data_IF_321331765207
#
_entry.id   IF_321331765207
#
_cell.length_a   1.000
_cell.length_b   1.000
_cell.length_c   1.000
_cell.angle_alpha   90.00
_cell.angle_beta   90.00
_cell.angle_gamma   90.00
#
_symmetry.space_group_name_H-M   'P 1'
#
loop_
_entity.id
_entity.type
_entity.pdbx_description
1 polymer ?
#
# COMPACT_ATOMS: atom_id res chain seq x y z
N UNK A 1 40.86 -52.77 -33.57
CA UNK A 1 41.35 -52.33 -34.50
C UNK A 1 41.69 -50.83 -34.11
N UNK A 2 43.29 -50.43 -34.17
CA UNK A 2 44.02 -49.96 -34.72
C UNK A 2 44.23 -48.36 -35.08
N UNK A 3 45.06 -47.87 -34.39
CA UNK A 3 46.20 -47.71 -34.22
C UNK A 3 46.01 -46.08 -35.17
N UNK A 4 46.68 -45.13 -34.43
CA UNK A 4 48.33 -44.60 -34.63
C UNK A 4 48.19 -43.04 -35.91
N UNK A 5 48.90 -42.12 -35.23
CA UNK A 5 50.08 -41.44 -34.30
C UNK A 5 50.33 -40.10 -34.17
N UNK A 6 50.83 -39.92 -33.37
CA UNK A 6 52.21 -38.65 -32.96
C UNK A 6 52.23 -37.48 -33.47
N UNK A 7 52.33 -36.83 -32.33
CA UNK A 7 53.50 -36.45 -31.68
C UNK A 7 54.33 -35.66 -32.38
N UNK A 8 54.94 -33.94 -32.25
CA UNK A 8 55.94 -33.69 -31.01
C UNK A 8 55.22 -32.20 -30.31
N UNK A 9 55.31 -32.39 -29.18
CA UNK A 9 56.38 -31.48 -28.28
C UNK A 9 57.66 -30.98 -28.51
N UNK A 10 57.34 -29.69 -27.85
CA UNK A 10 58.63 -29.23 -27.34
C UNK A 10 58.26 -28.20 -26.06
N UNK A 11 58.94 -28.74 -24.85
CA UNK A 11 59.10 -27.99 -23.34
C UNK A 11 60.53 -26.99 -23.72
N UNK A 12 60.24 -25.75 -22.46
CA UNK A 12 61.24 -25.29 -21.53
C UNK A 12 60.77 -24.95 -20.69
N UNK A 13 61.36 -25.45 -19.54
CA UNK A 13 61.51 -24.66 -18.37
C UNK A 13 61.92 -22.71 -18.35
N UNK A 14 61.42 -22.00 -17.26
CA UNK A 14 61.83 -20.93 -16.72
C UNK A 14 60.91 -19.82 -16.39
N UNK A 15 60.95 -19.29 -15.04
CA UNK A 15 60.31 -18.49 -14.45
C UNK A 15 61.66 -17.31 -15.11
N UNK A 16 61.24 -16.20 -15.62
CA UNK A 16 61.79 -14.83 -14.67
C UNK A 16 60.04 -13.92 -14.74
N UNK A 17 60.49 -13.11 -13.91
CA UNK A 17 59.30 -11.63 -13.26
C UNK A 17 59.84 -10.71 -14.18
N UNK A 18 58.87 -9.55 -14.59
CA UNK A 18 58.67 -8.27 -14.53
C UNK A 18 57.08 -7.66 -14.67
N UNK A 19 57.19 -7.48 -13.34
CA UNK A 19 56.28 -6.72 -12.61
C UNK A 19 56.48 -5.09 -13.82
N UNK A 20 55.57 -4.46 -14.78
CA UNK A 20 55.87 -3.21 -15.66
C UNK A 20 55.10 -2.22 -14.84
N UNK A 21 56.54 -1.03 -14.99
CA UNK A 21 56.07 -0.43 -13.61
C UNK A 21 55.20 1.15 -13.88
N UNK A 22 54.55 1.29 -12.91
CA UNK A 22 53.80 2.57 -12.94
C UNK A 22 54.77 4.11 -13.94
N UNK A 23 54.38 3.96 -15.18
CA UNK A 23 54.68 5.31 -15.56
C UNK A 23 53.55 5.84 -16.90
N UNK A 24 52.87 6.43 -16.56
CA UNK A 24 52.76 7.97 -16.62
C UNK A 24 52.04 8.12 -18.36
N UNK A 25 51.13 7.52 -18.88
CA UNK A 25 50.19 7.62 -19.79
C UNK A 25 49.71 9.69 -19.27
N UNK A 26 50.21 10.33 -20.10
CA UNK A 26 49.41 12.09 -20.26
C UNK A 26 48.10 11.36 -20.89
N UNK A 27 46.94 11.81 -20.34
CA UNK A 27 45.81 11.60 -20.73
C UNK A 27 45.72 12.57 -22.08
N UNK A 28 45.57 12.52 -23.31
CA UNK A 28 45.39 12.64 -24.68
C UNK A 28 44.66 14.21 -24.20
N UNK A 29 44.76 15.43 -24.82
CA UNK A 29 44.30 16.30 -24.93
C UNK A 29 42.32 16.23 -25.16
N UNK A 30 42.25 15.27 -26.30
CA UNK A 30 41.23 14.67 -26.47
C UNK A 30 40.43 14.59 -25.39
N UNK A 31 41.09 13.09 -24.29
CA UNK A 31 40.28 12.61 -23.17
C UNK A 31 40.01 13.18 -22.13
N UNK A 32 40.90 14.37 -21.50
CA UNK A 32 40.43 15.29 -20.89
C UNK A 32 39.32 16.27 -21.34
N UNK A 33 39.11 16.34 -22.10
CA UNK A 33 37.85 17.25 -23.01
C UNK A 33 36.95 16.12 -22.64
N UNK A 34 36.76 14.80 -23.57
CA UNK A 34 35.71 14.01 -23.23
C UNK A 34 35.38 13.70 -21.52
N UNK A 35 36.91 13.43 -20.63
CA UNK A 35 36.11 13.29 -19.37
C UNK A 35 35.51 14.75 -18.53
N UNK A 36 36.10 15.92 -19.06
CA UNK A 36 35.27 17.08 -19.14
C UNK A 36 33.67 17.24 -19.70
N UNK A 37 33.51 17.50 -20.31
CA UNK A 37 32.29 16.89 -21.20
C UNK A 37 31.47 16.08 -20.19
N UNK A 38 31.83 15.32 -19.88
CA UNK A 38 31.32 14.02 -19.23
C UNK A 38 30.73 14.26 -17.85
N UNK A 39 31.81 14.84 -17.08
CA UNK A 39 31.69 15.62 -15.56
C UNK A 39 30.62 16.27 -16.05
N UNK A 40 30.76 17.35 -17.02
CA UNK A 40 29.23 18.36 -17.21
C UNK A 40 28.71 17.59 -17.22
N UNK A 41 28.09 16.69 -18.00
CA UNK A 41 26.22 16.62 -18.47
C UNK A 41 26.39 15.58 -17.20
N UNK A 42 26.74 14.55 -16.45
CA UNK A 42 26.75 13.92 -14.87
C UNK A 42 26.61 15.03 -13.99
N UNK A 43 26.74 16.30 -13.78
CA UNK A 43 26.79 17.22 -13.18
C UNK A 43 25.50 18.13 -13.08
N UNK A 44 25.08 18.23 -14.33
CA UNK A 44 23.68 18.19 -14.80
C UNK A 44 22.63 17.33 -14.56
N UNK A 45 22.90 16.18 -14.61
CA UNK A 45 22.08 14.98 -13.92
C UNK A 45 21.93 14.90 -12.37
N UNK A 46 23.01 15.25 -12.01
CA UNK A 46 23.13 15.39 -10.86
C UNK A 46 22.13 16.18 -9.59
N UNK A 47 22.23 17.81 -10.53
CA UNK A 47 21.19 19.45 -10.21
C UNK A 47 19.91 18.76 -9.91
N UNK A 48 19.45 18.01 -11.49
CA UNK A 48 17.76 17.76 -11.31
C UNK A 48 18.13 17.10 -10.51
N UNK A 49 18.67 15.96 -10.18
CA UNK A 49 17.93 14.87 -9.25
C UNK A 49 18.25 14.95 -7.62
N UNK A 50 18.97 15.67 -7.13
CA UNK A 50 19.03 16.44 -6.20
C UNK A 50 17.32 17.81 -5.99
N UNK A 51 17.02 18.52 -7.33
CA UNK A 51 15.63 19.39 -7.12
C UNK A 51 14.90 18.46 -7.39
N UNK A 52 14.40 17.37 -8.01
CA UNK A 52 13.29 16.52 -7.65
C UNK A 52 13.37 15.12 -6.66
N UNK A 53 14.24 15.30 -6.20
CA UNK A 53 14.07 14.73 -4.64
C UNK A 53 14.04 15.61 -3.54
N UNK A 54 14.73 16.19 -3.26
CA UNK A 54 14.30 17.63 -2.43
C UNK A 54 12.81 18.16 -2.46
N UNK A 55 11.83 17.73 -3.90
CA UNK A 55 10.31 18.76 -3.94
C UNK A 55 9.61 17.01 -3.36
N UNK A 56 9.47 16.11 -3.70
CA UNK A 56 9.24 14.98 -2.86
C UNK A 56 9.52 14.78 -1.47
N UNK A 57 10.48 15.10 -1.34
CA UNK A 57 10.75 15.14 0.05
C UNK A 57 9.75 16.15 1.35
N UNK A 58 10.14 17.25 0.37
CA UNK A 58 9.93 18.17 1.44
C UNK A 58 8.09 18.71 0.83
N UNK A 59 7.62 18.00 -0.08
CA UNK A 59 5.66 17.86 -0.04
C UNK A 59 5.23 16.39 0.53
N UNK A 60 5.74 15.81 0.97
CA UNK A 60 5.17 14.53 1.87
C UNK A 60 5.24 14.74 3.43
N UNK A 61 5.68 16.02 3.74
CA UNK A 61 5.67 16.29 5.60
C UNK A 61 3.80 17.05 5.65
N UNK A 62 3.86 17.77 4.68
CA UNK A 62 2.58 18.35 4.69
C UNK A 62 1.36 17.36 4.33
N UNK A 63 1.45 16.39 3.28
CA UNK A 63 0.31 15.62 3.14
C UNK A 63 -0.11 14.52 4.61
N UNK A 64 0.80 14.64 4.42
CA UNK A 64 0.67 13.42 6.02
C UNK A 64 0.20 13.69 7.19
N UNK A 65 0.55 15.36 7.70
CA UNK A 65 0.03 15.90 8.37
C UNK A 65 -1.47 15.94 8.38
N UNK A 66 -1.78 16.17 7.31
CA UNK A 66 -3.29 16.66 6.67
C UNK A 66 -4.21 15.04 6.70
N UNK A 67 -3.71 14.51 6.03
CA UNK A 67 -4.13 12.99 6.29
C UNK A 67 -4.46 12.52 7.51
N UNK A 68 -3.33 12.48 8.43
CA UNK A 68 -3.71 12.43 10.17
C UNK A 68 -4.57 12.93 10.48
N UNK A 69 -4.91 14.55 10.19
CA UNK A 69 -6.19 15.12 10.78
C UNK A 69 -7.07 14.85 10.10
N UNK A 70 -6.55 14.80 8.89
CA UNK A 70 -8.87 14.01 8.39
C UNK A 70 -8.71 12.76 8.97
N UNK A 71 -8.12 11.96 9.09
CA UNK A 71 -8.17 10.66 9.92
C UNK A 71 -8.66 10.86 11.06
N UNK A 72 -8.44 11.90 12.43
CA UNK A 72 -8.78 11.88 13.66
C UNK A 72 -9.92 13.02 13.47
N UNK A 73 -10.32 13.53 12.40
CA UNK A 73 -11.96 14.51 12.09
C UNK A 73 -12.65 13.31 11.64
N UNK A 74 -12.24 12.23 10.88
CA UNK A 74 -12.94 11.25 10.51
C UNK A 74 -13.68 10.56 12.22
N UNK A 75 -12.47 10.02 12.92
CA UNK A 75 -12.91 8.94 13.70
C UNK A 75 -13.88 9.68 14.95
N UNK A 76 -13.47 11.30 14.79
CA UNK A 76 -14.48 12.28 16.01
C UNK A 76 -15.85 12.01 15.35
N UNK A 77 -16.02 12.43 14.53
CA UNK A 77 -17.19 12.39 13.74
C UNK A 77 -17.92 11.03 13.50
N UNK A 78 -16.95 9.71 13.86
CA UNK A 78 -18.32 8.09 14.22
C UNK A 78 -18.38 8.06 15.47
N UNK A 79 -17.98 9.44 16.09
CA UNK A 79 -18.27 8.98 17.76
C UNK A 79 -17.12 8.68 18.30
N UNK A 80 -16.03 8.58 18.21
CA UNK A 80 -14.62 8.02 18.42
C UNK A 80 -14.27 9.19 19.51
N UNK A 81 -13.78 9.23 20.92
CA UNK A 81 -13.56 10.10 21.81
C UNK A 81 -12.51 9.57 22.74
N UNK A 82 -11.84 8.61 22.04
CA UNK A 82 -10.94 7.78 22.92
C UNK A 82 -9.38 8.48 22.57
N UNK A 83 -8.64 7.84 23.47
CA UNK A 83 -7.01 8.39 23.03
C UNK A 83 -6.88 8.30 21.43
N UNK A 84 -5.45 9.20 20.58
CA UNK A 84 -5.29 9.09 19.45
C UNK A 84 -4.74 7.36 18.97
N UNK A 85 -5.34 7.17 18.21
CA UNK A 85 -4.84 5.51 17.49
C UNK A 85 -2.99 5.71 18.21
N UNK A 86 -2.53 5.98 17.25
CA UNK A 86 -1.11 5.96 17.52
C UNK A 86 -0.16 6.19 18.80
N UNK A 87 -0.94 6.56 20.00
CA UNK A 87 -1.20 6.53 21.34
C UNK A 87 -1.34 5.36 22.02
N UNK A 88 -2.25 4.12 21.51
CA UNK A 88 -2.36 3.16 22.46
C UNK A 88 -1.52 2.19 22.79
N UNK A 89 -1.89 1.43 23.95
CA UNK A 89 -1.16 0.58 24.41
C UNK A 89 -1.84 -0.68 23.47
N UNK A 90 -1.55 -1.45 23.91
CA UNK A 90 -1.98 -2.82 23.07
C UNK A 90 -3.18 -3.66 23.71
N UNK A 91 -3.18 -3.37 25.30
CA UNK A 91 -4.30 -3.44 26.02
C UNK A 91 -5.60 -3.22 25.53
N UNK A 92 -5.38 -1.31 25.29
CA UNK A 92 -5.92 -0.53 25.60
C UNK A 92 -7.07 -0.66 23.23
N UNK A 93 -6.10 -1.07 22.61
CA UNK A 93 -6.33 -1.34 21.15
C UNK A 93 -7.08 -2.24 21.13
N UNK A 94 -6.60 -3.80 22.05
CA UNK A 94 -6.98 -5.35 21.95
C UNK A 94 -8.71 -4.84 22.73
N UNK A 95 -8.86 -4.08 23.87
CA UNK A 95 -10.45 -3.33 24.13
C UNK A 95 -11.09 -3.22 23.29
N UNK A 96 -10.64 -1.92 22.37
CA UNK A 96 -11.27 -1.39 21.32
C UNK A 96 -11.99 -1.93 20.14
N UNK A 97 -11.02 -3.20 19.89
CA UNK A 97 -11.57 -4.53 18.86
C UNK A 97 -12.33 -5.61 19.31
N UNK A 98 -12.33 -5.55 20.84
CA UNK A 98 -13.42 -6.15 21.37
C UNK A 98 -14.68 -6.29 20.75
N UNK A 99 -15.37 -8.01 21.13
CA UNK A 99 -16.98 -7.94 20.53
C UNK A 99 -17.38 -6.54 20.97
N UNK A 100 -17.19 -6.20 22.07
CA UNK A 100 -18.53 -4.76 22.44
C UNK A 100 -17.65 -3.28 22.64
N UNK A 101 -16.05 -3.29 22.11
CA UNK A 101 -15.38 -2.32 21.77
C UNK A 101 -16.04 -1.80 21.04
N UNK A 102 -15.26 -0.28 20.95
CA UNK A 102 -16.03 0.57 19.83
C UNK A 102 -16.18 0.45 18.39
N UNK A 103 -14.40 -0.34 18.04
CA UNK A 103 -14.29 -0.79 16.88
C UNK A 103 -14.68 -2.62 16.79
N UNK A 104 -15.33 -2.94 17.83
CA UNK A 104 -16.22 -4.42 17.54
C UNK A 104 -17.10 -4.75 16.60
N UNK A 105 -17.02 -5.45 16.42
CA UNK A 105 -18.17 -6.46 15.48
C UNK A 105 -19.65 -5.91 15.54
N UNK A 106 -20.15 -5.36 16.88
CA UNK A 106 -21.13 -5.33 17.70
C UNK A 106 -21.50 -3.79 17.45
N UNK A 107 -20.55 -3.01 17.93
CA UNK A 107 -20.55 -1.47 17.20
C UNK A 107 -20.41 -1.27 15.99
N UNK A 108 -19.53 -1.51 15.31
CA UNK A 108 -19.26 -1.07 13.91
C UNK A 108 -20.42 -1.50 13.22
N UNK A 109 -20.73 -2.38 12.88
CA UNK A 109 -21.99 -3.05 12.50
C UNK A 109 -23.42 -2.19 12.22
N UNK A 110 -23.45 -1.95 13.43
CA UNK A 110 -24.56 -1.21 14.35
C UNK A 110 -24.73 0.23 13.50
N UNK A 111 -22.98 0.81 13.56
CA UNK A 111 -23.04 2.00 12.94
C UNK A 111 -23.41 2.01 11.40
N UNK A 112 -22.36 1.47 10.77
CA UNK A 112 -23.01 1.52 9.11
C UNK A 112 -24.10 1.00 8.91
N UNK A 113 -24.82 -0.17 9.53
CA UNK A 113 -26.13 -0.53 9.55
C UNK A 113 -27.61 0.66 9.40
N UNK A 114 -27.08 1.71 10.50
CA UNK A 114 -27.77 2.44 11.00
C UNK A 114 -27.64 3.48 9.93
N UNK A 115 -26.03 3.42 9.36
CA UNK A 115 -26.04 5.23 8.17
C UNK A 115 -27.18 4.74 6.99
N UNK A 116 -27.07 3.34 6.88
CA UNK A 116 -27.79 3.16 5.59
C UNK A 116 -29.07 3.16 6.08
N UNK A 117 -29.74 2.73 7.09
CA UNK A 117 -31.12 2.42 7.39
C UNK A 117 -31.72 3.93 7.82
N UNK A 118 -30.81 4.64 8.54
CA UNK A 118 -31.59 6.20 8.11
C UNK A 118 -31.24 6.69 7.46
N UNK A 119 -30.47 7.35 6.47
CA UNK A 119 -30.16 7.26 5.26
C UNK A 119 -31.16 7.24 4.39
N UNK A 120 -32.04 5.88 4.45
CA UNK A 120 -32.65 5.68 3.57
C UNK A 120 -34.50 6.49 3.84
N UNK A 121 -34.04 7.02 5.00
CA UNK A 121 -35.63 6.98 5.42
C UNK A 121 -36.66 6.72 5.38
N UNK A 122 -36.72 4.84 5.14
CA UNK A 122 -37.67 4.16 5.47
C UNK A 122 -38.11 3.51 3.55
N UNK A 123 -37.22 4.74 2.48
CA UNK A 123 -37.13 3.44 1.11
C UNK A 123 -36.48 2.56 0.70
N UNK A 124 -37.30 2.32 0.39
CA UNK A 124 -37.20 0.57 -0.01
C UNK A 124 -36.00 0.94 -1.11
N UNK A 125 -36.17 1.53 -2.14
CA UNK A 125 -35.03 1.59 -3.26
C UNK A 125 -33.49 2.17 -2.78
N UNK A 126 -33.78 2.95 -1.56
CA UNK A 126 -32.50 3.70 -0.80
C UNK A 126 -31.97 2.57 -0.03
N UNK A 127 -32.82 1.47 0.62
CA UNK A 127 -32.32 0.88 1.01
C UNK A 127 -31.31 -0.83 0.54
N UNK A 128 -32.15 -0.83 -0.79
CA UNK A 128 -31.98 -1.95 -1.41
C UNK A 128 -30.22 -0.95 -2.31
N UNK A 129 -30.18 0.03 -2.47
CA UNK A 129 -28.81 0.74 -2.85
C UNK A 129 -27.95 1.06 -2.07
N UNK A 130 -28.17 1.08 -0.66
CA UNK A 130 -27.28 1.40 0.30
C UNK A 130 -26.49 0.24 0.34
N UNK A 131 -27.69 -0.93 0.73
CA UNK A 131 -27.04 -2.53 1.22
C UNK A 131 -26.18 -2.76 -0.39
N UNK A 132 -26.66 -2.49 -1.46
CA UNK A 132 -25.32 -2.59 -2.65
C UNK A 132 -24.43 -2.18 -2.98
N UNK A 133 -24.41 -0.70 -2.11
CA UNK A 133 -23.25 -0.17 -2.05
C UNK A 133 -22.17 -0.65 -0.97
N UNK A 134 -23.03 -1.17 0.48
CA UNK A 134 -22.04 -1.74 1.42
C UNK A 134 -20.93 -2.91 0.55
N UNK A 135 -21.60 -3.62 -0.12
CA UNK A 135 -21.82 -4.66 -0.70
C UNK A 135 -19.74 -4.61 -1.42
N UNK A 136 -20.47 -3.84 -2.38
CA UNK A 136 -19.64 -3.31 -3.19
C UNK A 136 -18.20 -2.32 -2.61
N UNK A 137 -19.00 -1.61 -1.62
CA UNK A 137 -17.55 -0.51 -1.18
C UNK A 137 -16.68 -1.82 -0.26
N UNK A 138 -17.08 -3.11 0.23
CA UNK A 138 -16.40 -3.58 1.12
C UNK A 138 -15.74 -4.33 -0.14
N UNK A 139 -15.99 -5.19 -1.42
CA UNK A 139 -15.47 -5.17 -2.12
C UNK A 139 -13.89 -4.63 -2.83
N UNK A 140 -14.44 -3.45 -3.05
CA UNK A 140 -13.06 -2.26 -3.11
C UNK A 140 -11.82 -2.14 -2.07
N UNK A 141 -12.49 -2.06 -0.97
CA UNK A 141 -11.58 -2.18 0.14
C UNK A 141 -11.07 -3.61 0.34
N UNK A 142 -11.34 -4.84 -0.23
CA UNK A 142 -10.51 -5.74 -0.36
C UNK A 142 -9.37 -5.80 -1.67
N UNK A 143 -10.21 -5.33 -2.64
CA UNK A 143 -8.97 -4.99 -3.09
C UNK A 143 -7.77 -4.37 -3.63
N UNK A 144 -8.32 -3.05 -2.44
CA UNK A 144 -7.12 -2.13 -2.00
C UNK A 144 -6.53 -2.63 -0.68
N UNK A 145 -6.80 -3.84 -0.20
CA UNK A 145 -5.87 -4.66 0.84
C UNK A 145 -5.41 -5.52 0.00
N UNK A 146 -5.28 -5.41 -1.06
CA UNK A 146 -5.03 -6.91 -1.73
C UNK A 146 -5.02 -8.49 -1.52
N UNK A 147 -5.90 -8.50 -1.14
CA UNK A 147 -6.90 -9.88 -0.78
C UNK A 147 -8.13 -9.54 -0.05
N UNK A 148 -8.47 -10.88 0.55
CA UNK A 148 -9.43 -10.52 1.60
C UNK A 148 -9.28 -10.07 2.24
N UNK A 149 -10.13 -9.41 3.36
CA UNK A 149 -9.97 -8.39 4.49
C UNK A 149 -9.85 -9.80 5.80
N UNK A 150 -9.58 -9.09 6.82
CA UNK A 150 -9.44 -10.34 7.79
C UNK A 150 -11.07 -10.50 8.59
N UNK A 151 -11.09 -11.54 9.05
CA UNK A 151 -12.89 -12.15 9.42
C UNK A 151 -12.89 -11.55 10.28
N UNK A 152 -12.19 -10.37 11.25
CA UNK A 152 -13.42 -9.78 11.79
C UNK A 152 -13.97 -8.66 11.18
N UNK A 153 -13.53 -7.99 10.25
CA UNK A 153 -14.05 -6.99 8.72
C UNK A 153 -15.17 -7.73 8.20
N UNK A 154 -14.86 -9.43 7.86
CA UNK A 154 -16.05 -10.12 6.98
C UNK A 154 -17.34 -10.43 8.11
N UNK A 155 -17.01 -10.49 9.53
CA UNK A 155 -18.37 -11.12 10.39
C UNK A 155 -18.88 -9.30 10.74
N UNK A 156 -18.10 -8.56 10.65
CA UNK A 156 -18.82 -7.11 10.77
C UNK A 156 -19.84 -6.43 9.34
N UNK A 157 -18.91 -6.95 8.46
CA UNK A 157 -20.39 -7.08 7.59
C UNK A 157 -21.09 -7.66 7.33
N UNK A 158 -20.86 -8.69 7.43
CA UNK A 158 -22.11 -10.09 7.44
C UNK A 158 -23.34 -9.44 8.27
N UNK A 159 -22.91 -8.97 9.24
CA UNK A 159 -23.61 -8.58 11.05
C UNK A 159 -24.63 -7.53 10.21
N UNK A 160 -23.45 -6.27 9.27
CA UNK A 160 -23.96 -4.73 9.42
C UNK A 160 -25.43 -5.21 7.74
N UNK A 161 -25.23 -6.13 6.76
CA UNK A 161 -25.75 -6.32 5.77
C UNK A 161 -27.32 -7.01 6.29
N UNK A 162 -27.28 -7.98 7.53
CA UNK A 162 -28.35 -9.06 8.15
C UNK A 162 -29.40 -8.20 8.71
N UNK A 163 -28.71 -7.05 9.48
CA UNK A 163 -29.79 -6.06 10.49
C UNK A 163 -30.07 -4.87 9.12
N UNK A 164 -29.45 -4.25 8.26
CA UNK A 164 -30.14 -3.86 7.03
C UNK A 164 -31.66 -5.00 6.19
N UNK A 165 -30.95 -6.44 6.16
CA UNK A 165 -31.95 -6.64 5.44
C UNK A 165 -33.14 -6.90 6.47
N UNK A 166 -33.14 -6.86 8.03
CA UNK A 166 -33.99 -7.31 9.38
C UNK A 166 -34.72 -5.71 8.78
N UNK A 167 -34.23 -4.66 8.69
CA UNK A 167 -35.10 -3.74 8.39
C UNK A 167 -36.07 -3.58 7.17
N UNK A 168 -35.18 -4.16 6.22
CA UNK A 168 -36.49 -3.99 4.87
C UNK A 168 -37.28 -4.99 5.10
N UNK A 169 -37.41 -6.27 5.33
CA UNK A 169 -38.31 -7.09 6.17
C UNK A 169 -39.06 -6.43 7.32
N UNK A 170 -38.85 -5.70 8.52
CA UNK A 170 -39.95 -5.22 9.52
C UNK A 170 -40.83 -3.76 8.52
N UNK A 171 -40.08 -2.97 7.49
CA UNK A 171 -40.97 -2.80 6.66
C UNK A 171 -41.82 -3.45 5.75
N UNK A 172 -41.62 -4.51 5.61
CA UNK A 172 -42.68 -5.31 4.77
C UNK A 172 -41.95 -5.36 3.39
N UNK A 173 -40.37 -5.16 2.91
CA UNK A 173 -40.30 -5.39 1.99
C UNK A 173 -39.64 -6.53 1.54
N UNK A 174 -39.33 -7.42 0.46
CA UNK A 174 -39.02 -8.48 0.35
C UNK A 174 -37.33 -8.37 0.29
N UNK A 175 -36.88 -8.98 1.24
CA UNK A 175 -35.14 -9.40 1.23
C UNK A 175 -34.21 -10.13 -0.28
N UNK A 176 -35.19 -10.82 -0.98
CA UNK A 176 -34.69 -11.46 -1.99
C UNK A 176 -34.81 -10.19 -2.98
N UNK A 177 -33.63 -9.90 -3.43
CA UNK A 177 -33.27 -8.93 -5.01
C UNK A 177 -34.47 -8.69 -6.33
N UNK A 178 -35.58 -8.85 -6.45
CA UNK A 178 -36.10 -8.83 -7.74
C UNK A 178 -35.06 -8.67 -8.97
N UNK A 179 -34.81 -9.81 -9.30
CA UNK A 179 -33.63 -9.96 -10.66
C UNK A 179 -34.83 -8.83 -11.86
N UNK A 180 -34.37 -8.31 -12.15
CA UNK A 180 -34.65 -7.73 -13.23
C UNK A 180 -34.38 -8.03 -14.33
#
# INVERSE_FOLDING_TARGET
>A
MQISSNVATLSSTGKPSAIKPLFTEKLSKDEVKEIREQIQQNANAIAFNSTSVQGSILGSSDSFSQDYKDFQSFLSNIGYDGKPIAELSQEEATALVSEDGFFGITQTSERIANFVINGSGGNEDMLRAGREGMIAGFKEAEAMWGGKLPEISQETMAKAIEMVDKAMYDLGFSIINKEV
#
